data_IF_384052284268
#
_entry.id   IF_384052284268
#
_cell.length_a   1.000
_cell.length_b   1.000
_cell.length_c   1.000
_cell.angle_alpha   90.00
_cell.angle_beta   90.00
_cell.angle_gamma   90.00
#
_symmetry.space_group_name_H-M   'P 1'
#
loop_
_entity.id
_entity.type
_entity.pdbx_description
1 polymer ?
#
# COMPACT_ATOMS: atom_id res chain seq x y z
N UNK A 1 17.01 -16.06 -0.39
CA UNK A 1 16.57 -15.65 -1.53
C UNK A 1 17.79 -14.60 -1.46
N UNK A 2 18.37 -13.54 -2.40
CA UNK A 2 18.94 -12.66 -2.42
C UNK A 2 18.22 -11.38 -2.65
N UNK A 3 18.15 -10.32 -2.27
CA UNK A 3 17.44 -9.11 -2.07
C UNK A 3 17.61 -8.48 -3.42
N UNK A 4 18.57 -8.73 -4.48
CA UNK A 4 18.28 -8.08 -5.71
C UNK A 4 17.76 -9.00 -6.42
N UNK A 5 17.05 -10.75 -6.58
CA UNK A 5 16.27 -11.28 -7.33
C UNK A 5 14.92 -10.93 -7.30
N UNK A 6 14.46 -10.37 -5.59
CA UNK A 6 13.21 -10.37 -5.75
C UNK A 6 12.78 -8.37 -6.52
N UNK A 7 13.96 -7.76 -6.15
CA UNK A 7 13.96 -6.41 -6.73
C UNK A 7 13.55 -6.04 -8.06
N UNK A 8 14.28 -7.13 -9.29
CA UNK A 8 14.26 -7.17 -10.10
C UNK A 8 13.17 -7.77 -10.95
N UNK A 9 12.27 -8.78 -10.19
CA UNK A 9 11.15 -9.19 -10.34
C UNK A 9 9.57 -8.20 -10.08
N UNK A 10 10.17 -7.16 -8.78
CA UNK A 10 8.96 -6.61 -8.96
C UNK A 10 9.17 -5.45 -9.51
N UNK A 11 10.32 -5.07 -10.41
CA UNK A 11 10.34 -4.02 -11.22
C UNK A 11 9.98 -4.33 -12.46
N UNK A 12 9.98 -5.62 -12.79
CA UNK A 12 9.70 -6.20 -13.97
C UNK A 12 7.90 -5.89 -14.06
N UNK A 13 7.04 -6.74 -12.66
CA UNK A 13 5.66 -6.77 -12.59
C UNK A 13 5.59 -4.72 -12.57
N UNK A 14 6.54 -4.40 -12.06
CA UNK A 14 5.74 -2.64 -12.39
C UNK A 14 6.20 -2.19 -13.30
N UNK A 15 6.81 -2.48 -14.33
CA UNK A 15 6.77 -1.76 -15.93
C UNK A 15 5.59 -2.45 -16.64
N UNK A 16 5.57 -3.86 -16.56
CA UNK A 16 4.40 -5.03 -17.00
C UNK A 16 2.78 -4.14 -17.09
N UNK A 17 2.70 -3.70 -15.75
CA UNK A 17 1.34 -3.16 -15.45
C UNK A 17 1.56 -1.88 -16.28
N UNK A 18 2.20 -1.05 -16.51
CA UNK A 18 1.84 -0.26 -17.19
C UNK A 18 2.34 1.27 -16.40
N UNK A 19 3.07 0.91 -15.44
CA UNK A 19 3.33 2.16 -14.23
C UNK A 19 4.33 3.46 -15.07
N UNK A 20 5.14 3.36 -16.05
CA UNK A 20 5.59 3.52 -16.69
C UNK A 20 5.07 4.90 -17.82
N UNK A 21 3.58 4.28 -18.06
CA UNK A 21 3.22 5.68 -19.10
C UNK A 21 2.44 6.45 -18.54
N UNK A 22 2.70 6.28 -16.95
CA UNK A 22 1.79 7.55 -15.81
C UNK A 22 3.19 8.44 -15.59
N UNK A 23 3.95 8.26 -16.19
CA UNK A 23 4.93 9.42 -16.13
C UNK A 23 5.36 10.60 -17.21
N UNK A 24 5.04 11.96 -16.81
CA UNK A 24 4.96 12.81 -17.25
C UNK A 24 5.61 13.67 -18.06
N UNK A 25 5.04 14.68 -19.14
CA UNK A 25 5.80 14.78 -20.30
C UNK A 25 6.95 15.80 -19.53
N UNK A 26 6.41 16.41 -18.57
CA UNK A 26 7.39 17.38 -17.70
C UNK A 26 8.61 16.64 -17.27
N UNK A 27 8.21 15.53 -16.81
CA UNK A 27 9.37 14.88 -16.22
C UNK A 27 10.67 14.35 -16.83
N UNK A 28 10.10 14.16 -18.18
CA UNK A 28 11.21 14.25 -19.12
C UNK A 28 12.39 15.01 -19.21
N UNK A 29 13.81 14.77 -20.09
CA UNK A 29 14.65 16.17 -20.30
C UNK A 29 14.25 16.14 -21.80
N UNK A 30 14.05 15.17 -22.40
CA UNK A 30 13.58 15.98 -23.85
C UNK A 30 12.37 14.99 -24.01
N UNK A 31 11.90 15.77 -24.01
CA UNK A 31 9.88 15.51 -24.33
C UNK A 31 9.68 14.35 -25.53
N UNK A 32 10.38 15.06 -26.91
CA UNK A 32 10.62 14.65 -28.31
C UNK A 32 10.42 12.92 -27.82
N UNK A 33 11.66 12.81 -26.83
CA UNK A 33 12.17 11.09 -27.11
C UNK A 33 11.57 10.24 -26.79
N UNK A 34 10.36 10.65 -25.95
CA UNK A 34 9.63 9.64 -24.73
C UNK A 34 10.07 8.71 -23.85
N UNK A 35 10.02 8.30 -23.29
CA UNK A 35 10.31 6.89 -22.36
C UNK A 35 10.91 6.18 -23.03
N UNK A 36 12.45 5.68 -22.76
CA UNK A 36 13.31 4.69 -23.00
C UNK A 36 12.76 3.42 -22.89
N UNK A 37 12.69 2.57 -23.90
CA UNK A 37 11.82 0.84 -23.20
C UNK A 37 13.25 0.14 -22.29
N UNK A 38 12.45 -0.21 -21.43
CA UNK A 38 13.23 -0.64 -20.25
C UNK A 38 12.25 -2.27 -19.66
N UNK A 39 11.51 -2.37 -20.51
CA UNK A 39 10.63 -4.03 -19.98
C UNK A 39 11.46 -4.98 -19.75
N UNK A 40 12.61 -5.19 -20.44
CA UNK A 40 13.24 -6.34 -20.31
C UNK A 40 14.70 -6.12 -19.22
N UNK A 41 14.96 -4.53 -18.94
CA UNK A 41 16.07 -4.30 -18.30
C UNK A 41 15.95 -4.55 -16.69
N UNK A 42 16.93 -5.20 -16.07
CA UNK A 42 17.09 -5.42 -14.63
C UNK A 42 17.15 -3.83 -13.52
N UNK A 43 16.64 -3.82 -13.03
CA UNK A 43 16.40 -2.09 -11.85
C UNK A 43 17.41 -1.49 -11.78
N UNK A 44 18.86 -2.15 -11.95
CA UNK A 44 20.09 -1.46 -11.53
C UNK A 44 20.31 -0.68 -13.54
N UNK A 45 20.20 -1.38 -14.23
CA UNK A 45 20.17 -0.96 -15.66
C UNK A 45 19.44 0.04 -16.19
N UNK A 46 18.01 -0.77 -15.90
CA UNK A 46 16.68 0.27 -16.04
C UNK A 46 17.08 2.12 -15.19
N UNK A 47 17.42 2.14 -13.76
CA UNK A 47 17.54 3.35 -13.22
C UNK A 47 19.05 3.67 -14.34
N UNK A 48 19.97 3.26 -14.54
CA UNK A 48 20.56 4.28 -15.28
C UNK A 48 20.09 4.82 -16.43
N UNK A 49 19.66 4.12 -17.36
CA UNK A 49 18.96 4.39 -18.44
C UNK A 49 17.57 5.93 -17.97
N UNK A 50 17.09 5.37 -16.67
CA UNK A 50 15.93 6.61 -16.70
C UNK A 50 16.48 7.52 -15.82
N UNK A 51 17.49 7.64 -15.27
CA UNK A 51 18.04 8.87 -14.49
C UNK A 51 18.94 9.60 -15.99
N UNK A 52 18.80 9.11 -16.60
CA UNK A 52 20.01 9.94 -18.19
C UNK A 52 17.94 10.09 -19.02
N UNK A 53 17.27 10.16 -18.89
CA UNK A 53 16.25 10.22 -19.79
C UNK A 53 15.15 11.55 -18.96
N UNK A 54 15.03 11.09 -17.53
CA UNK A 54 14.00 12.14 -16.33
C UNK A 54 15.06 13.13 -15.88
N UNK A 55 14.29 14.32 -15.29
CA UNK A 55 14.53 15.17 -15.15
C UNK A 55 14.81 15.10 -13.37
N UNK A 56 15.74 15.19 -12.39
CA UNK A 56 15.82 15.29 -11.19
C UNK A 56 14.53 14.92 -10.92
N UNK A 57 13.62 15.64 -10.47
CA UNK A 57 12.42 15.64 -10.05
C UNK A 57 11.54 14.45 -10.53
N UNK A 58 11.79 14.18 -12.05
CA UNK A 58 10.91 13.34 -12.61
C UNK A 58 11.64 11.37 -11.97
N UNK A 59 12.76 11.35 -11.74
CA UNK A 59 13.30 10.56 -11.59
C UNK A 59 12.56 9.96 -9.83
N UNK A 60 12.58 11.70 -8.88
CA UNK A 60 12.43 11.61 -7.49
C UNK A 60 10.75 11.10 -7.71
N UNK A 61 9.60 11.59 -8.53
CA UNK A 61 8.64 10.86 -8.45
C UNK A 61 8.37 9.95 -8.81
N UNK A 62 9.15 8.86 -10.10
CA UNK A 62 9.15 7.86 -10.11
C UNK A 62 9.39 6.78 -9.44
N UNK A 63 10.55 6.92 -8.37
CA UNK A 63 11.42 6.16 -7.76
C UNK A 63 10.25 6.12 -6.48
N UNK A 64 9.51 7.07 -5.73
CA UNK A 64 8.50 6.85 -4.74
C UNK A 64 7.60 5.74 -5.62
N UNK A 65 7.02 6.26 -6.46
CA UNK A 65 5.39 4.70 -7.15
C UNK A 65 6.60 3.82 -6.70
N UNK A 66 7.37 3.59 -7.63
CA UNK A 66 8.25 2.23 -7.56
C UNK A 66 8.30 1.25 -5.89
N UNK A 67 8.84 1.95 -5.16
CA UNK A 67 8.58 2.16 -3.73
C UNK A 67 7.48 1.99 -3.02
N UNK A 68 6.38 2.60 -3.37
CA UNK A 68 4.94 2.45 -3.07
C UNK A 68 4.19 1.28 -3.46
N UNK A 69 4.31 1.22 -4.68
CA UNK A 69 4.30 -0.39 -5.09
C UNK A 69 4.71 -1.30 -4.66
N UNK A 70 6.01 -1.39 -4.28
CA UNK A 70 7.34 -2.92 -3.53
C UNK A 70 6.42 -2.87 -2.50
N UNK A 71 6.08 -1.80 -1.36
CA UNK A 71 5.46 -1.44 -0.27
C UNK A 71 4.09 -2.17 -0.02
N UNK A 72 3.00 -2.13 -1.40
CA UNK A 72 2.03 -2.18 -1.80
C UNK A 72 2.03 -3.94 -1.85
N UNK A 73 2.83 -4.63 -2.80
CA UNK A 73 3.21 -5.98 -3.55
C UNK A 73 3.51 -6.96 -2.07
N UNK A 74 4.20 -6.23 -1.21
CA UNK A 74 4.59 -6.79 0.00
C UNK A 74 4.28 -6.81 1.19
N UNK A 75 3.28 -6.13 1.27
CA UNK A 75 2.20 -5.43 2.00
C UNK A 75 0.66 -6.74 1.82
N UNK A 76 0.49 -7.59 2.27
CA UNK A 76 -0.33 -8.71 2.22
C UNK A 76 -2.01 -7.75 2.98
N UNK A 77 -1.87 -6.09 2.47
CA UNK A 77 -3.03 -5.53 3.14
C UNK A 77 -4.04 -5.12 2.25
N UNK A 78 -5.08 -5.32 2.47
CA UNK A 78 -6.11 -5.11 1.71
C UNK A 78 -7.00 -3.62 2.40
N UNK A 79 -7.81 -2.50 1.44
CA UNK A 79 -8.50 -2.01 2.30
C UNK A 79 -10.11 -2.24 2.12
N UNK A 80 -10.61 -2.17 3.44
CA UNK A 80 -11.90 -2.52 3.75
C UNK A 80 -12.81 -0.73 3.73
N UNK A 81 -13.57 -0.80 3.18
CA UNK A 81 -14.60 -0.05 3.52
C UNK A 81 -16.13 -0.32 4.26
N UNK A 82 -15.48 0.71 5.38
CA UNK A 82 -16.93 0.95 6.65
C UNK A 82 -17.52 1.79 6.85
N UNK A 83 -18.81 1.69 7.06
CA UNK A 83 -19.76 3.01 7.44
C UNK A 83 -19.04 3.76 9.09
N UNK A 84 -19.02 5.13 9.03
CA UNK A 84 -18.49 5.65 10.13
C UNK A 84 -19.34 4.78 11.59
N UNK A 85 -20.32 4.79 11.54
CA UNK A 85 -20.89 4.03 13.16
C UNK A 85 -20.46 2.69 13.01
N UNK A 86 -19.46 1.84 12.48
CA UNK A 86 -18.77 0.71 12.55
C UNK A 86 -17.31 1.31 12.97
N UNK A 87 -16.96 1.80 12.08
CA UNK A 87 -15.61 2.00 12.93
C UNK A 87 -15.55 2.72 14.39
N UNK A 88 -16.43 3.64 14.27
CA UNK A 88 -16.91 4.31 16.08
C UNK A 88 -16.77 2.88 16.99
N UNK A 89 -17.49 2.11 16.62
CA UNK A 89 -17.99 0.57 17.25
C UNK A 89 -16.83 0.02 18.06
N UNK A 90 -15.88 -0.06 16.51
CA UNK A 90 -14.51 -0.81 16.40
C UNK A 90 -13.35 0.43 17.10
N UNK A 91 -13.72 1.12 17.26
CA UNK A 91 -12.42 2.02 18.43
C UNK A 91 -12.86 2.14 19.13
N UNK A 92 -14.18 1.94 20.05
CA UNK A 92 -14.45 2.00 21.23
C UNK A 92 -14.50 0.38 21.70
N UNK A 93 -14.37 -0.40 20.92
CA UNK A 93 -13.80 -2.11 21.80
C UNK A 93 -12.48 -1.71 21.26
N UNK A 94 -11.57 -1.33 20.57
CA UNK A 94 -10.30 -1.79 20.33
C UNK A 94 -9.78 -0.95 22.04
N UNK A 95 -10.52 0.10 22.51
CA UNK A 95 -9.97 0.97 23.69
C UNK A 95 -10.35 0.18 24.95
N UNK A 96 -11.30 -0.85 25.02
CA UNK A 96 -12.01 -1.74 25.62
C UNK A 96 -10.84 -2.56 26.05
N UNK A 97 -10.47 -2.81 24.58
CA UNK A 97 -9.61 -4.13 25.00
C UNK A 97 -8.03 -4.14 24.92
N UNK A 98 -7.46 -2.68 25.31
CA UNK A 98 -6.47 -2.24 25.45
C UNK A 98 -5.41 -2.56 24.28
N UNK A 99 -5.81 -2.43 22.69
CA UNK A 99 -4.53 -3.00 21.56
C UNK A 99 -4.90 -1.88 20.34
N UNK A 100 -3.13 -1.87 20.63
CA UNK A 100 -2.73 -0.85 19.42
C UNK A 100 -2.72 -0.81 18.00
N UNK A 101 -3.65 -1.48 17.44
CA UNK A 101 -3.92 -1.49 16.32
C UNK A 101 -5.55 -2.78 15.75
N UNK A 102 -6.52 -2.72 14.91
CA UNK A 102 -7.60 -2.89 14.09
C UNK A 102 -7.53 -4.32 13.74
N UNK A 103 -6.13 -5.05 13.81
CA UNK A 103 -5.59 -6.10 13.32
C UNK A 103 -6.06 -6.73 14.31
N UNK A 104 -5.72 -6.68 15.52
CA UNK A 104 -5.60 -7.80 17.16
C UNK A 104 -7.15 -7.41 17.22
N UNK A 105 -7.96 -6.20 16.77
CA UNK A 105 -9.34 -6.77 17.28
C UNK A 105 -10.41 -7.91 16.17
N UNK A 106 -9.88 -7.45 15.27
CA UNK A 106 -10.15 -8.51 14.45
C UNK A 106 -10.50 -9.89 14.70
N UNK A 107 -8.64 -10.02 15.80
CA UNK A 107 -8.68 -11.39 15.49
C UNK A 107 -9.42 -11.57 16.81
N UNK A 108 -9.33 -11.19 17.73
CA UNK A 108 -10.42 -11.19 18.84
C UNK A 108 -11.91 -11.71 18.33
N UNK A 109 -12.34 -10.79 17.56
CA UNK A 109 -13.95 -10.51 17.11
C UNK A 109 -14.34 -12.02 15.85
N UNK A 110 -13.04 -12.48 15.78
CA UNK A 110 -13.23 -14.15 15.00
C UNK A 110 -12.62 -15.26 15.39
N UNK A 111 -11.85 -15.01 16.68
CA UNK A 111 -11.66 -15.75 17.71
C UNK A 111 -13.03 -16.76 17.95
N UNK A 112 -13.85 -18.02 17.96
CA UNK A 112 -14.63 -18.95 18.58
C UNK A 112 -14.31 -19.09 19.97
N UNK A 113 -13.11 -18.92 20.74
CA UNK A 113 -13.12 -19.37 21.99
C UNK A 113 -13.21 -17.67 22.67
N UNK A 114 -13.37 -16.96 22.34
CA UNK A 114 -13.12 -15.55 22.89
C UNK A 114 -14.59 -15.33 23.12
N UNK A 115 -15.20 -15.11 24.19
CA UNK A 115 -16.80 -14.25 24.53
C UNK A 115 -16.74 -12.85 24.71
N UNK A 116 -16.80 -12.24 23.29
CA UNK A 116 -17.21 -10.83 23.75
C UNK A 116 -18.26 -10.02 23.90
N UNK A 117 -19.58 -11.33 24.01
CA UNK A 117 -21.16 -10.91 24.25
C UNK A 117 -21.02 -9.62 25.26
N UNK A 118 -20.55 -9.95 26.33
CA UNK A 118 -20.93 -8.40 27.39
C UNK A 118 -20.29 -7.33 26.91
N UNK A 119 -18.96 -7.52 26.80
CA UNK A 119 -18.35 -6.15 25.56
C UNK A 119 -19.17 -5.21 25.12
N UNK A 120 -19.69 -6.48 24.13
CA UNK A 120 -20.15 -5.90 22.73
C UNK A 120 -21.89 -5.12 23.13
N UNK A 121 -22.22 -5.81 24.50
CA UNK A 121 -23.83 -5.19 25.29
C UNK A 121 -23.29 -3.70 25.79
N UNK A 122 -22.24 -3.49 26.54
CA UNK A 122 -21.86 -2.71 27.13
C UNK A 122 -21.91 -1.50 25.88
N UNK A 123 -21.35 -1.81 25.17
CA UNK A 123 -20.69 -0.69 24.08
C UNK A 123 -21.78 -0.28 23.39
N UNK A 124 -22.40 -1.50 22.95
CA UNK A 124 -23.76 -0.95 22.00
C UNK A 124 -25.19 -0.87 22.55
N UNK A 125 -25.02 -1.11 23.17
CA UNK A 125 -27.02 -0.64 24.18
C UNK A 125 -26.74 0.26 24.82
N UNK A 126 -26.11 0.76 25.02
CA UNK A 126 -25.86 2.44 25.95
C UNK A 126 -25.94 3.39 24.94
N UNK A 127 -26.37 3.32 23.30
CA UNK A 127 -26.53 4.21 22.59
C UNK A 127 -28.05 4.14 21.88
N UNK A 128 -29.05 3.38 22.71
CA UNK A 128 -30.69 3.55 21.80
C UNK A 128 -31.46 4.49 23.16
N UNK A 129 -30.71 4.76 24.23
CA UNK A 129 -31.35 5.57 25.05
C UNK A 129 -31.13 7.33 25.13
N UNK A 130 -31.33 7.49 23.83
CA UNK A 130 -31.56 9.51 23.36
C UNK A 130 -32.73 9.32 22.26
#
# INVERSE_FOLDING_TARGET
>A
MKNSDNKDAMWHSYVEEGFLEKIRPTDLIAIESGIPDVNEMDFQAAKQVLQNNLTPQGWTRLAARFRKYKQRKLAQSTTITLHKVTLEKLYALKQYLEVDDYETVFDYLLDPEEDLSDALKILFDSRNSK
#
